data_IF_444963193659
#
_entry.id   IF_444963193659
#
_cell.length_a   1.000
_cell.length_b   1.000
_cell.length_c   1.000
_cell.angle_alpha   90.00
_cell.angle_beta   90.00
_cell.angle_gamma   90.00
#
_symmetry.space_group_name_H-M   'P 1'
#
loop_
_entity.id
_entity.type
_entity.pdbx_description
1 polymer ?
#
# COMPACT_ATOMS: atom_id res chain seq x y z
N UNK A 1 -0.01 -19.24 0.03
CA UNK A 1 -0.30 -20.22 1.55
C UNK A 1 0.50 -21.21 1.99
N UNK A 2 1.62 -22.00 1.28
CA UNK A 2 2.36 -23.09 2.31
C UNK A 2 3.23 -21.67 2.80
N UNK A 3 3.76 -20.52 2.44
CA UNK A 3 4.70 -19.80 3.54
C UNK A 3 3.88 -18.84 4.21
N UNK A 4 3.05 -18.34 4.31
CA UNK A 4 1.67 -18.17 5.06
C UNK A 4 1.79 -18.70 6.34
N UNK A 5 1.41 -20.23 6.23
CA UNK A 5 1.59 -21.04 7.17
C UNK A 5 2.36 -21.32 8.16
N UNK A 6 3.52 -21.75 7.32
CA UNK A 6 5.27 -21.66 8.22
C UNK A 6 5.03 -20.65 9.04
N UNK A 7 4.79 -19.39 8.29
CA UNK A 7 5.11 -18.39 9.29
C UNK A 7 4.05 -18.09 10.11
N UNK A 8 3.06 -18.38 10.04
CA UNK A 8 1.85 -18.97 11.47
C UNK A 8 2.31 -19.55 12.71
N UNK A 9 2.72 -20.84 12.19
CA UNK A 9 3.42 -21.66 12.78
C UNK A 9 4.17 -21.59 13.53
N UNK A 10 5.18 -20.74 12.91
CA UNK A 10 6.85 -19.77 13.43
C UNK A 10 6.39 -19.25 14.52
N UNK A 11 5.43 -18.55 14.58
CA UNK A 11 4.80 -17.20 15.51
C UNK A 11 3.92 -17.91 16.49
N UNK A 12 2.97 -18.40 16.35
CA UNK A 12 2.05 -19.51 16.99
C UNK A 12 3.14 -20.16 18.38
N UNK A 13 3.92 -20.98 17.82
CA UNK A 13 5.09 -21.40 18.96
C UNK A 13 5.89 -20.41 19.77
N UNK A 14 5.82 -19.15 19.44
CA UNK A 14 6.93 -18.09 20.07
C UNK A 14 8.07 -18.51 19.77
N UNK A 15 8.36 -19.28 18.68
CA UNK A 15 9.95 -19.21 17.84
C UNK A 15 10.00 -17.93 17.15
N UNK A 16 11.19 -17.65 16.28
CA UNK A 16 11.50 -16.90 15.63
C UNK A 16 11.01 -17.63 14.16
N UNK A 17 10.43 -16.97 13.29
CA UNK A 17 10.22 -17.76 12.07
C UNK A 17 11.80 -17.94 11.75
N UNK A 18 11.74 -18.56 10.80
CA UNK A 18 13.59 -19.58 10.29
C UNK A 18 13.54 -18.22 9.16
N UNK A 19 15.04 -18.06 9.09
CA UNK A 19 15.57 -16.72 8.48
C UNK A 19 15.04 -17.17 7.09
N UNK A 20 15.49 -18.01 6.80
CA UNK A 20 15.22 -18.75 5.25
C UNK A 20 13.93 -18.38 4.78
N UNK A 21 12.62 -18.44 5.40
CA UNK A 21 10.99 -17.87 4.80
C UNK A 21 10.75 -16.48 5.13
N UNK A 22 11.64 -15.72 6.28
CA UNK A 22 11.78 -13.78 6.06
C UNK A 22 12.63 -13.70 4.73
N UNK A 23 13.79 -14.23 4.97
CA UNK A 23 14.45 -13.50 3.36
C UNK A 23 13.71 -13.85 2.37
N UNK A 24 13.11 -15.20 2.16
CA UNK A 24 12.32 -15.52 0.75
C UNK A 24 11.64 -14.41 0.90
N UNK A 25 10.78 -14.13 1.65
CA UNK A 25 9.53 -12.90 1.72
C UNK A 25 10.18 -11.57 0.88
N UNK A 26 11.14 -11.07 1.72
CA UNK A 26 11.74 -10.19 1.45
C UNK A 26 12.30 -9.90 0.42
N UNK A 27 13.05 -10.99 -0.31
CA UNK A 27 13.57 -10.83 -1.95
C UNK A 27 12.47 -10.89 -2.90
N UNK A 28 11.20 -11.70 -2.39
CA UNK A 28 10.48 -11.89 -3.57
C UNK A 28 9.39 -10.48 -3.10
N UNK A 29 9.20 -9.86 -2.49
CA UNK A 29 8.49 -8.88 -1.49
C UNK A 29 7.06 -8.52 -2.98
N UNK A 30 7.91 -7.94 -4.35
CA UNK A 30 7.43 -7.54 -5.62
C UNK A 30 6.73 -8.69 -6.21
N UNK A 31 6.86 -9.91 -6.27
CA UNK A 31 5.85 -10.52 -6.71
C UNK A 31 4.64 -11.34 -6.15
N UNK A 32 4.81 -11.25 -4.92
CA UNK A 32 3.78 -11.79 -4.04
C UNK A 32 2.68 -10.79 -4.00
N UNK A 33 0.98 -11.23 -3.83
CA UNK A 33 0.06 -10.82 -4.11
C UNK A 33 -0.24 -9.98 -3.18
N UNK A 34 -1.38 -9.25 -3.44
CA UNK A 34 -1.65 -8.15 -2.55
C UNK A 34 -2.13 -8.61 -0.90
N UNK A 35 -3.25 -9.64 -1.67
CA UNK A 35 -3.59 -10.68 -0.11
C UNK A 35 -3.08 -10.93 0.71
N UNK A 36 -1.64 -11.16 0.10
CA UNK A 36 -0.66 -12.23 1.01
C UNK A 36 0.05 -11.04 1.62
N UNK A 37 0.50 -10.35 0.97
CA UNK A 37 1.03 -8.68 2.07
C UNK A 37 0.17 -8.11 2.76
N UNK A 38 -1.20 -8.26 2.72
CA UNK A 38 -2.05 -7.61 3.74
C UNK A 38 -1.78 -8.50 4.86
N UNK A 39 -2.26 -9.80 4.85
CA UNK A 39 -2.07 -11.05 5.85
C UNK A 39 -0.79 -10.85 6.43
N UNK A 40 0.52 -10.95 6.10
CA UNK A 40 1.56 -11.07 6.61
C UNK A 40 1.74 -10.00 7.48
N UNK A 41 1.45 -8.78 6.52
CA UNK A 41 1.45 -7.77 7.56
C UNK A 41 1.11 -7.81 8.86
N UNK A 42 -0.53 -8.40 9.06
CA UNK A 42 -1.32 -8.61 10.27
C UNK A 42 -0.73 -9.14 10.82
N UNK A 43 0.03 -10.19 10.16
CA UNK A 43 0.39 -11.67 11.48
C UNK A 43 1.86 -10.87 11.81
N UNK A 44 2.69 -10.38 11.51
CA UNK A 44 3.84 -9.76 11.75
C UNK A 44 3.01 -8.60 13.42
N UNK A 45 2.17 -7.58 12.59
CA UNK A 45 1.85 -7.04 13.59
C UNK A 45 1.43 -7.28 15.00
N UNK A 46 1.00 -8.31 14.68
CA UNK A 46 0.01 -9.30 16.08
C UNK A 46 1.22 -9.80 16.55
N UNK A 47 2.73 -10.74 16.10
CA UNK A 47 3.24 -11.18 16.57
C UNK A 47 4.18 -9.89 17.38
N UNK A 48 4.36 -8.62 16.92
CA UNK A 48 5.02 -7.50 17.38
C UNK A 48 4.49 -7.25 18.69
N UNK A 49 2.95 -7.06 19.03
CA UNK A 49 2.58 -6.61 20.23
C UNK A 49 2.66 -7.39 21.20
N UNK A 50 2.55 -8.71 20.60
CA UNK A 50 2.15 -9.73 22.18
C UNK A 50 3.66 -10.27 22.84
N UNK A 51 5.27 -10.00 21.67
CA UNK A 51 6.24 -10.62 22.01
C UNK A 51 7.01 -9.09 22.07
N UNK A 52 6.92 -8.19 21.39
CA UNK A 52 8.05 -7.05 21.58
C UNK A 52 8.96 -7.04 22.41
N UNK A 53 8.42 -7.06 24.00
CA UNK A 53 9.50 -6.75 24.90
C UNK A 53 10.36 -8.01 24.78
N UNK A 54 9.64 -8.90 24.50
CA UNK A 54 10.59 -10.37 24.56
C UNK A 54 11.72 -10.66 23.48
N UNK A 55 11.12 -10.08 22.33
CA UNK A 55 11.82 -10.25 21.15
C UNK A 55 13.38 -10.05 20.82
N UNK A 56 14.63 -11.21 20.86
CA UNK A 56 15.60 -10.57 20.23
C UNK A 56 16.04 -9.94 18.94
N UNK A 57 14.94 -10.66 17.85
CA UNK A 57 14.74 -10.33 16.50
C UNK A 57 14.24 -8.59 16.27
N UNK A 58 13.36 -7.76 17.19
CA UNK A 58 12.06 -7.10 16.82
C UNK A 58 13.02 -6.53 15.85
N UNK A 59 13.77 -5.71 16.28
CA UNK A 59 14.66 -4.92 14.45
C UNK A 59 14.23 -5.55 13.52
N UNK A 60 14.50 -6.88 12.75
CA UNK A 60 14.55 -7.50 11.69
C UNK A 60 12.92 -7.69 11.69
N UNK A 61 12.40 -7.84 12.71
CA UNK A 61 10.53 -8.00 12.01
C UNK A 61 9.79 -6.28 11.80
N UNK A 62 9.90 -5.64 12.77
CA UNK A 62 9.84 -4.41 12.15
C UNK A 62 10.54 -3.75 10.66
N UNK A 63 12.03 -4.42 10.65
CA UNK A 63 12.28 -3.53 9.31
C UNK A 63 11.01 -4.98 8.06
N UNK A 64 10.90 -5.79 8.36
CA UNK A 64 9.90 -6.97 7.07
C UNK A 64 8.93 -6.01 7.31
N UNK A 65 8.34 -5.67 8.27
CA UNK A 65 6.62 -5.07 8.24
C UNK A 65 6.38 -3.76 7.45
N UNK A 66 8.10 -2.84 7.74
CA UNK A 66 8.18 -1.64 6.93
C UNK A 66 8.55 -1.74 5.45
N UNK A 67 9.16 -2.93 5.35
CA UNK A 67 8.95 -3.19 3.90
C UNK A 67 7.82 -3.92 3.37
N UNK A 68 6.94 -4.66 3.66
CA UNK A 68 5.76 -4.76 3.51
C UNK A 68 4.94 -3.80 3.25
N UNK A 69 4.80 -3.28 4.57
CA UNK A 69 3.44 -1.87 4.39
C UNK A 69 4.40 -0.77 3.11
N UNK A 70 5.70 -0.44 2.90
CA UNK A 70 6.16 0.21 1.98
C UNK A 70 5.90 -0.03 0.28
N UNK A 71 5.84 -1.72 -0.07
CA UNK A 71 5.68 -2.15 -1.42
C UNK A 71 3.48 -1.97 -1.54
N UNK A 72 3.19 -2.30 -0.13
CA UNK A 72 1.86 -1.70 -0.44
C UNK A 72 1.42 -0.23 -0.63
N UNK A 73 1.37 -0.12 0.02
CA UNK A 73 2.08 2.05 -0.48
C UNK A 73 2.12 2.23 -1.84
N UNK A 74 3.03 1.33 -2.45
CA UNK A 74 4.02 1.98 -3.29
C UNK A 74 2.92 1.30 -5.00
N UNK A 75 2.51 0.23 -4.42
CA UNK A 75 1.11 -0.35 -5.20
C UNK A 75 0.44 0.23 -5.24
N UNK A 76 -0.62 1.02 -4.23
CA UNK A 76 -1.54 2.07 -4.23
C UNK A 76 -1.53 3.27 -5.23
N UNK A 77 -0.20 4.00 -4.67
CA UNK A 77 0.21 4.76 -5.76
C UNK A 77 0.24 4.48 -7.05
N UNK A 78 0.52 3.17 -7.14
CA UNK A 78 0.64 2.71 -8.85
C UNK A 78 -0.83 2.64 -9.34
N UNK A 79 -1.92 2.23 -8.44
CA UNK A 79 -3.34 2.19 -8.97
C UNK A 79 -4.00 3.59 -8.97
N UNK A 80 -3.54 4.42 -8.21
CA UNK A 80 -3.95 5.64 -8.12
C UNK A 80 -3.31 6.57 -9.55
N UNK A 81 -2.20 6.35 -9.66
CA UNK A 81 -1.78 7.09 -10.79
C UNK A 81 -2.13 6.55 -12.13
N UNK A 82 -3.39 5.66 -12.07
CA UNK A 82 -3.75 5.20 -13.40
C UNK A 82 -4.35 6.45 -13.93
N UNK A 83 -4.17 6.97 -15.15
CA UNK A 83 -5.11 7.70 -15.71
C UNK A 83 -6.64 7.82 -15.91
N UNK A 84 -7.17 9.05 -16.23
CA UNK A 84 -8.69 8.36 -16.06
C UNK A 84 -8.80 9.61 -17.47
N UNK A 85 -10.11 9.71 -18.19
CA UNK A 85 -10.71 10.29 -19.00
C UNK A 85 -11.15 11.64 -18.66
N UNK A 86 -10.28 12.92 -19.36
CA UNK A 86 -10.71 14.20 -19.20
C UNK A 86 -12.58 14.10 -19.55
N UNK A 87 -13.00 14.75 -18.30
CA UNK A 87 -14.77 14.52 -18.72
C UNK A 87 -14.84 15.76 -19.93
N UNK A 88 -14.36 16.30 -20.50
CA UNK A 88 -14.64 17.11 -21.52
C UNK A 88 -14.66 16.78 -22.91
N UNK A 89 -13.19 16.34 -23.01
CA UNK A 89 -12.62 16.04 -24.28
C UNK A 89 -12.50 14.42 -24.48
N UNK A 90 -12.53 13.48 -23.18
CA UNK A 90 -12.48 12.00 -23.16
C UNK A 90 -11.31 12.05 -23.31
N UNK A 91 -9.60 12.57 -23.56
CA UNK A 91 -8.66 12.48 -23.54
C UNK A 91 -7.70 12.31 -22.43
N UNK A 92 -6.84 11.13 -22.03
CA UNK A 92 -6.33 10.85 -20.77
C UNK A 92 -5.90 12.06 -19.95
N UNK A 93 -6.17 12.16 -18.55
CA UNK A 93 -5.48 13.19 -18.05
C UNK A 93 -4.01 12.82 -17.74
N UNK A 94 -3.20 13.98 -17.18
CA UNK A 94 -1.65 13.89 -16.76
C UNK A 94 -2.06 13.97 -15.10
N UNK A 95 -1.59 12.47 -14.49
CA UNK A 95 -1.63 13.00 -12.69
C UNK A 95 -0.47 14.07 -12.48
N UNK A 96 -0.78 15.09 -11.85
CA UNK A 96 0.62 15.81 -11.32
C UNK A 96 0.53 15.48 -10.01
N UNK A 97 -0.52 15.53 -8.95
CA UNK A 97 -0.05 15.24 -7.52
C UNK A 97 -0.59 13.71 -6.78
N UNK A 98 -0.26 13.55 -6.38
CA UNK A 98 -1.04 12.48 -5.66
C UNK A 98 -0.22 12.83 -3.63
N UNK A 99 -1.53 12.95 -3.03
CA UNK A 99 -0.79 13.25 -1.75
C UNK A 99 -2.09 12.43 -0.70
N UNK A 100 -1.56 11.56 0.84
CA UNK A 100 -2.11 11.38 1.47
C UNK A 100 -3.46 12.16 1.82
N UNK A 101 -4.42 11.29 1.98
CA UNK A 101 -5.35 12.37 2.97
C UNK A 101 -5.62 12.36 4.54
N UNK A 102 -5.17 13.43 5.08
CA UNK A 102 -5.37 13.62 6.41
C UNK A 102 -6.30 13.11 7.30
N UNK A 103 -7.56 12.92 6.77
CA UNK A 103 -9.00 12.52 7.26
C UNK A 103 -9.49 11.11 6.79
N UNK A 104 -8.95 10.45 5.79
CA UNK A 104 -9.18 9.36 5.42
C UNK A 104 -7.69 8.20 4.98
N UNK A 105 -7.44 7.48 6.68
CA UNK A 105 -5.98 6.83 6.50
C UNK A 105 -5.77 5.47 5.07
N UNK A 106 -5.05 6.10 4.48
CA UNK A 106 -5.46 4.62 3.27
C UNK A 106 -5.91 5.53 1.80
N UNK A 107 -6.05 6.99 2.17
CA UNK A 107 -6.17 6.98 0.67
C UNK A 107 -6.00 8.13 0.31
N UNK A 108 -6.03 8.56 -1.10
CA UNK A 108 -5.21 10.09 -1.82
C UNK A 108 -5.72 10.58 -2.25
N UNK A 109 -5.41 12.12 -2.41
CA UNK A 109 -6.04 12.99 -3.41
C UNK A 109 -5.03 13.22 -4.57
N UNK A 110 -6.11 13.08 -5.80
CA UNK A 110 -5.17 13.18 -6.86
C UNK A 110 -5.59 14.38 -7.80
N UNK A 111 -4.44 14.97 -8.08
CA UNK A 111 -4.66 16.29 -8.97
C UNK A 111 -3.95 15.82 -10.44
N UNK A 112 -5.08 16.22 -11.48
CA UNK A 112 -4.36 15.70 -12.80
C UNK A 112 -5.28 16.82 -13.50
N UNK A 113 -4.29 17.09 -14.81
CA UNK A 113 -4.43 17.98 -15.85
C UNK A 113 -4.36 17.85 -16.68
N UNK A 114 -5.45 18.26 -18.03
CA UNK A 114 -6.10 17.92 -19.24
C UNK A 114 -5.14 18.80 -19.79
N UNK A 115 -4.53 18.25 -20.70
CA UNK A 115 -3.39 19.45 -21.61
C UNK A 115 -4.11 19.95 -22.95
N UNK A 116 -5.40 19.32 -23.58
CA UNK A 116 -6.06 19.93 -24.88
C UNK A 116 -7.37 20.83 -23.67
N UNK A 117 -7.86 20.68 -22.60
CA UNK A 117 -8.71 21.49 -22.17
C UNK A 117 -8.07 22.27 -21.63
N UNK A 118 -6.71 22.38 -21.16
CA UNK A 118 -6.04 23.46 -19.82
C UNK A 118 -6.83 23.32 -18.49
N UNK A 119 -7.45 22.16 -18.50
CA UNK A 119 -8.03 22.49 -16.95
C UNK A 119 -8.01 21.26 -16.29
N UNK A 120 -7.97 21.57 -14.86
CA UNK A 120 -7.42 20.79 -13.60
C UNK A 120 -8.44 20.31 -12.96
N UNK A 121 -8.45 18.94 -12.63
CA UNK A 121 -9.08 17.91 -11.95
C UNK A 121 -8.88 17.12 -10.57
N UNK A 122 -9.44 17.01 -9.76
CA UNK A 122 -9.52 16.52 -8.35
C UNK A 122 -10.30 15.13 -8.35
N UNK A 123 -9.65 14.15 -7.55
CA UNK A 123 -10.47 13.27 -7.09
C UNK A 123 -10.01 12.88 -5.76
N UNK A 124 -10.63 11.69 -4.91
CA UNK A 124 -10.23 11.09 -4.23
C UNK A 124 -10.25 9.39 -4.25
N UNK A 125 -8.99 8.83 -4.06
CA UNK A 125 -9.51 7.39 -4.15
C UNK A 125 -9.20 6.87 -2.67
N UNK A 126 -10.15 5.91 -1.77
CA UNK A 126 -10.07 5.41 -0.86
C UNK A 126 -9.27 3.98 -0.75
N UNK A 127 -9.41 3.62 0.33
CA UNK A 127 -8.04 2.84 0.83
C UNK A 127 -8.42 1.39 -0.10
N UNK A 128 -9.54 1.44 -0.34
CA UNK A 128 -10.76 -0.12 -0.69
C UNK A 128 -10.62 0.16 -2.26
N UNK A 129 -10.30 1.06 -2.87
CA UNK A 129 -10.35 1.51 -4.01
C UNK A 129 -11.43 1.93 -4.85
N UNK A 130 -11.98 2.46 -3.79
CA UNK A 130 -13.19 3.30 -4.65
C UNK A 130 -13.05 4.71 -5.03
N UNK A 131 -13.34 5.38 -6.05
CA UNK A 131 -12.97 6.98 -6.71
C UNK A 131 -14.17 7.71 -6.19
N UNK A 132 -13.42 8.80 -6.07
CA UNK A 132 -15.00 9.70 -5.76
C UNK A 132 -15.10 10.47 -7.40
N UNK A 133 -16.20 11.10 -7.45
CA UNK A 133 -16.36 12.27 -8.89
C UNK A 133 -15.34 13.01 -8.75
N UNK A 134 -15.08 13.13 -9.70
CA UNK A 134 -14.18 14.09 -10.63
C UNK A 134 -14.46 15.81 -10.19
N UNK A 135 -13.92 16.54 -9.76
CA UNK A 135 -14.27 17.90 -9.45
C UNK A 135 -13.19 18.96 -9.81
N UNK A 136 -13.69 19.87 -10.48
CA UNK A 136 -12.83 20.61 -11.39
C UNK A 136 -11.93 21.17 -10.18
N UNK A 137 -10.62 21.50 -10.37
CA UNK A 137 -10.18 21.94 -9.14
C UNK A 137 -9.18 23.58 -10.23
N UNK A 138 -9.56 24.63 -9.37
CA UNK A 138 -8.85 25.57 -9.43
C UNK A 138 -7.96 25.92 -8.25
N UNK A 139 -6.77 26.70 -9.27
CA UNK A 139 -5.34 27.26 -8.62
C UNK A 139 -5.91 28.70 -7.87
N UNK A 140 -6.52 29.19 -6.58
CA UNK A 140 -7.08 29.92 -6.41
C UNK A 140 -6.50 30.76 -5.23
#
# INVERSE_FOLDING_TARGET
LILLSAMRYAMGRNTCMPMVVADYIKRHIQLLDDKFLVLAADEIRRHLEDYAEHELNSNFWHGLLDALETEQRERATREVRKTRPCPVCGKPLEVMSIADNQHSPGGFDVIAHCRNCLSDYEWFCDKDGGVSDMKQYFFG
#
